data_IF_526378611775
#
_entry.id   IF_526378611775
#
_cell.length_a   1.000
_cell.length_b   1.000
_cell.length_c   1.000
_cell.angle_alpha   90.00
_cell.angle_beta   90.00
_cell.angle_gamma   90.00
#
_symmetry.space_group_name_H-M   'P 1'
#
loop_
_entity.id
_entity.type
_entity.pdbx_description
1 polymer ?
#
# COMPACT_ATOMS: atom_id res chain seq x y z
N UNK A 1 15.84 -10.53 3.52
CA UNK A 1 14.80 -9.52 3.29
C UNK A 1 14.17 -9.63 2.11
N UNK A 2 13.16 -10.02 2.05
CA UNK A 2 12.31 -10.10 0.86
C UNK A 2 11.71 -8.79 0.85
N UNK A 3 11.35 -7.83 -0.47
CA UNK A 3 10.48 -7.12 -0.61
C UNK A 3 9.92 -7.19 -1.78
N UNK A 4 8.46 -7.20 -1.32
CA UNK A 4 7.56 -6.98 -2.63
C UNK A 4 7.12 -6.15 -3.21
N UNK A 5 7.55 -6.29 -4.69
CA UNK A 5 7.08 -5.43 -5.38
C UNK A 5 5.74 -5.26 -6.15
N UNK A 6 5.12 -6.14 -5.82
CA UNK A 6 3.74 -6.28 -6.44
C UNK A 6 2.45 -5.34 -5.31
N UNK A 7 2.06 -4.63 -5.88
CA UNK A 7 0.71 -4.45 -4.23
C UNK A 7 -0.42 -5.48 -5.27
N UNK A 8 -0.73 -5.88 -4.27
CA UNK A 8 -1.54 -7.42 -4.30
C UNK A 8 -2.65 -7.15 -2.89
N UNK A 9 -3.78 -7.91 -3.04
CA UNK A 9 -4.27 -8.06 -1.89
C UNK A 9 -3.91 -8.88 -0.56
N UNK A 10 -4.21 -8.71 0.36
CA UNK A 10 -3.40 -9.03 1.55
C UNK A 10 -3.70 -10.47 2.04
N UNK A 11 -4.70 -11.19 0.94
CA UNK A 11 -4.77 -12.92 1.31
C UNK A 11 -3.91 -13.61 0.44
N UNK A 12 -3.06 -12.82 -0.55
CA UNK A 12 -1.98 -13.37 -1.31
C UNK A 12 -0.54 -13.05 -0.92
N UNK A 13 -0.50 -12.11 -0.62
CA UNK A 13 0.60 -11.53 0.50
C UNK A 13 0.46 -12.85 1.64
N UNK A 14 -0.59 -12.97 2.50
CA UNK A 14 0.02 -14.05 3.14
C UNK A 14 0.03 -15.39 2.98
N UNK A 15 -0.73 -16.14 1.80
CA UNK A 15 -0.21 -17.24 0.92
C UNK A 15 1.11 -17.17 0.49
N UNK A 16 1.17 -16.45 0.09
CA UNK A 16 2.93 -16.06 0.02
C UNK A 16 4.20 -16.15 0.71
N UNK A 17 3.62 -15.81 2.30
CA UNK A 17 4.25 -15.68 3.49
C UNK A 17 4.29 -17.26 3.93
N UNK A 18 2.58 -17.77 3.62
CA UNK A 18 3.05 -18.84 4.62
C UNK A 18 3.66 -20.23 3.36
N UNK A 19 3.56 -19.89 2.27
CA UNK A 19 4.15 -20.94 1.52
C UNK A 19 6.03 -20.22 1.40
N UNK A 20 6.39 -19.76 1.50
CA UNK A 20 8.02 -19.32 1.98
C UNK A 20 8.23 -19.95 3.72
N UNK A 21 7.51 -19.73 4.66
CA UNK A 21 7.86 -20.68 5.69
C UNK A 21 7.48 -21.53 5.46
N UNK A 22 6.87 -22.65 4.91
CA UNK A 22 6.33 -23.96 5.02
C UNK A 22 7.45 -24.58 4.07
N UNK A 23 8.47 -23.80 3.31
CA UNK A 23 9.79 -24.22 2.57
C UNK A 23 10.74 -23.75 3.68
N UNK A 24 10.59 -23.63 4.79
CA UNK A 24 11.59 -23.19 5.46
C UNK A 24 12.47 -21.62 5.43
N UNK A 25 12.02 -21.22 4.89
CA UNK A 25 12.62 -19.23 4.42
C UNK A 25 11.81 -18.54 5.93
N UNK A 26 12.43 -17.80 6.45
CA UNK A 26 11.93 -17.49 7.60
C UNK A 26 12.79 -15.47 7.22
N UNK A 27 12.69 -15.73 6.04
CA UNK A 27 13.46 -14.02 5.96
C UNK A 27 12.71 -12.88 5.93
N UNK A 28 12.63 -12.08 6.69
CA UNK A 28 11.45 -10.31 6.97
C UNK A 28 11.04 -10.56 5.41
N UNK A 29 9.90 -9.89 5.41
CA UNK A 29 9.21 -9.70 4.11
C UNK A 29 8.38 -8.19 4.52
N UNK A 30 8.90 -7.52 3.37
CA UNK A 30 8.40 -5.87 3.11
C UNK A 30 7.42 -6.07 2.33
N UNK A 31 6.09 -5.84 2.42
CA UNK A 31 4.57 -5.38 1.30
C UNK A 31 4.76 -4.53 0.90
N UNK A 32 4.08 -4.15 -0.35
CA UNK A 32 3.83 -2.88 -0.81
C UNK A 32 2.41 -2.50 -0.73
N UNK A 33 2.44 -0.87 -0.73
CA UNK A 33 1.15 -0.33 -0.43
C UNK A 33 1.14 0.81 -1.40
N UNK A 34 0.46 1.18 -2.44
CA UNK A 34 -0.18 1.95 -3.55
C UNK A 34 -0.45 2.96 -2.82
N UNK A 35 0.08 4.22 -2.80
CA UNK A 35 -0.95 5.61 -2.47
C UNK A 35 -0.96 6.17 -4.05
N UNK A 36 -2.66 6.73 -3.92
CA UNK A 36 -2.72 7.56 -5.08
C UNK A 36 -4.06 8.75 -4.84
N UNK A 37 -4.57 9.47 -5.04
CA UNK A 37 -4.86 10.79 -4.66
C UNK A 37 -5.88 11.22 -5.27
N UNK A 38 -5.55 11.10 -6.97
CA UNK A 38 -6.13 11.64 -7.99
C UNK A 38 -6.01 10.65 -8.75
N UNK A 39 -6.74 10.62 -10.27
CA UNK A 39 -6.99 9.96 -11.62
C UNK A 39 -5.83 9.34 -12.25
N UNK A 40 -4.69 10.58 -12.44
CA UNK A 40 -3.34 10.42 -12.28
C UNK A 40 -2.34 9.29 -11.91
N UNK A 41 -2.92 9.85 -10.30
CA UNK A 41 -1.42 8.86 -10.11
C UNK A 41 -2.40 7.19 -9.71
N UNK A 42 -3.52 7.49 -9.92
CA UNK A 42 -3.64 5.70 -9.84
C UNK A 42 -3.75 5.22 -11.41
N UNK A 43 -3.86 5.83 -12.60
CA UNK A 43 -3.39 5.48 -13.83
C UNK A 43 -2.08 5.37 -13.94
N UNK A 44 -0.89 5.75 -13.36
CA UNK A 44 0.51 5.74 -13.39
C UNK A 44 0.72 3.99 -12.86
N UNK A 45 -0.07 3.63 -11.66
CA UNK A 45 -0.11 2.64 -10.50
C UNK A 45 -0.38 1.20 -11.63
N UNK A 46 -1.86 1.31 -12.21
CA UNK A 46 -2.58 1.12 -13.12
C UNK A 46 -1.54 -0.06 -14.28
N UNK A 47 -0.71 0.90 -14.69
CA UNK A 47 0.03 1.01 -15.72
C UNK A 47 1.17 0.12 -15.44
N UNK A 48 1.41 -0.28 -14.15
CA UNK A 48 2.85 -0.99 -14.36
C UNK A 48 2.48 -2.76 -13.90
N UNK A 49 3.49 -3.20 -14.29
CA UNK A 49 3.25 -4.86 -13.93
C UNK A 49 3.18 -5.34 -12.63
N UNK A 50 2.18 -6.25 -12.45
CA UNK A 50 1.95 -6.79 -11.48
C UNK A 50 1.30 -5.99 -9.97
N UNK A 51 1.20 -4.56 -10.81
CA UNK A 51 0.49 -4.01 -9.96
C UNK A 51 -0.95 -4.31 -9.76
N UNK A 52 -1.91 -4.86 -8.92
CA UNK A 52 -3.23 -4.36 -8.68
C UNK A 52 -4.11 -3.65 -7.92
N UNK A 53 -4.59 -2.67 -8.56
CA UNK A 53 -6.00 -2.02 -7.60
C UNK A 53 -7.15 -2.36 -7.43
N UNK A 54 -7.81 -2.50 -6.44
CA UNK A 54 -9.25 -3.00 -6.57
C UNK A 54 -9.81 -1.81 -6.71
N UNK A 55 -10.79 -2.42 -7.77
CA UNK A 55 -11.75 -1.00 -8.44
C UNK A 55 -12.86 -0.51 -7.50
N UNK A 56 -13.26 -1.11 -6.55
CA UNK A 56 -14.38 -0.50 -5.81
C UNK A 56 -13.16 0.46 -4.84
N UNK A 57 -12.21 0.12 -4.21
CA UNK A 57 -11.68 0.97 -3.43
C UNK A 57 -10.72 2.63 -4.63
N UNK A 58 -10.68 2.25 -5.59
CA UNK A 58 -10.22 3.36 -6.49
C UNK A 58 -11.59 4.06 -6.83
N UNK A 59 -12.16 3.46 -7.43
CA UNK A 59 -13.43 4.38 -7.16
C UNK A 59 -14.26 5.17 -6.06
N UNK A 60 -14.35 4.80 -4.78
CA UNK A 60 -14.31 5.41 -3.99
C UNK A 60 -13.20 6.00 -3.38
N UNK A 61 -12.32 6.14 -3.88
CA UNK A 61 -10.92 7.33 -3.67
C UNK A 61 -11.33 8.24 -4.44
N UNK A 62 -11.49 8.15 -5.80
CA UNK A 62 -11.62 8.89 -6.68
C UNK A 62 -12.96 9.67 -6.75
N UNK A 63 -13.98 8.87 -6.56
CA UNK A 63 -15.27 9.55 -5.99
C UNK A 63 -15.04 10.51 -4.66
N UNK A 64 -14.63 10.37 -3.71
CA UNK A 64 -14.49 11.14 -2.42
C UNK A 64 -15.15 12.62 -2.52
N UNK A 65 -15.21 13.09 -1.48
CA UNK A 65 -15.22 14.50 -1.68
C UNK A 65 -14.22 14.89 -1.50
N UNK A 66 -13.00 14.71 -0.49
CA UNK A 66 -11.87 14.79 -0.12
C UNK A 66 -10.89 13.62 -0.86
N UNK A 67 -10.61 13.31 -2.37
CA UNK A 67 -9.46 12.75 -2.71
C UNK A 67 -8.40 12.38 -2.16
N UNK A 68 -7.81 13.30 -1.95
CA UNK A 68 -6.83 13.38 -0.83
C UNK A 68 -6.99 12.56 0.54
N UNK A 69 -7.75 12.86 1.62
CA UNK A 69 -7.54 12.15 2.83
C UNK A 69 -8.05 10.72 2.82
N UNK A 70 -8.93 10.60 1.62
CA UNK A 70 -9.66 9.07 1.52
C UNK A 70 -8.49 8.64 0.85
N UNK A 71 -7.62 8.76 0.08
CA UNK A 71 -5.93 8.33 -0.65
C UNK A 71 -5.41 7.80 0.39
N UNK A 72 -5.36 8.69 1.41
CA UNK A 72 -4.46 8.10 2.88
C UNK A 72 -5.07 7.27 3.55
N UNK A 73 -6.61 7.42 3.77
CA UNK A 73 -7.14 6.09 5.06
C UNK A 73 -7.11 5.00 4.27
N UNK A 74 -7.35 4.78 2.55
CA UNK A 74 -7.20 3.29 1.79
C UNK A 74 -5.60 3.42 2.17
N UNK A 75 -4.77 4.15 1.66
CA UNK A 75 -3.54 3.38 1.90
C UNK A 75 -3.05 2.74 3.30
N UNK A 76 -3.24 3.89 4.36
CA UNK A 76 -3.19 3.36 5.86
C UNK A 76 -4.05 2.08 6.14
N UNK A 77 -5.09 1.63 6.24
CA UNK A 77 -6.03 0.59 5.99
C UNK A 77 -5.29 -0.86 5.24
N UNK A 78 -4.98 -0.20 4.25
CA UNK A 78 -4.30 -1.72 3.48
C UNK A 78 -3.31 -1.79 4.07
N UNK A 79 -2.32 -0.91 4.55
CA UNK A 79 -1.09 -1.04 5.37
C UNK A 79 -1.34 -1.87 6.70
N UNK A 80 -2.43 -1.32 7.69
CA UNK A 80 -2.69 -1.76 8.72
C UNK A 80 -3.16 -3.84 8.19
N UNK A 81 -3.89 -3.99 7.38
CA UNK A 81 -4.35 -5.36 6.76
C UNK A 81 -2.92 -6.13 6.49
N UNK A 82 -2.25 -5.63 5.63
CA UNK A 82 -0.70 -6.25 5.77
C UNK A 82 0.20 -6.47 7.07
N UNK A 83 0.20 -5.55 7.79
CA UNK A 83 0.80 -5.51 9.17
C UNK A 83 0.35 -6.48 10.44
N UNK A 84 -0.66 -6.84 9.96
CA UNK A 84 -1.85 -7.90 11.06
C UNK A 84 -1.33 -9.32 10.17
N UNK A 85 -0.14 -9.61 9.05
CA UNK A 85 -0.06 -10.92 8.60
C UNK A 85 0.77 -11.23 9.39
N UNK A 86 0.93 -12.20 9.91
CA UNK A 86 2.50 -13.08 10.63
C UNK A 86 3.44 -13.63 9.14
N UNK A 87 4.49 -12.48 9.78
CA UNK A 87 5.57 -12.74 8.61
C UNK A 87 6.04 -11.43 8.23
N UNK A 88 4.90 -10.19 8.28
CA UNK A 88 5.18 -8.65 7.43
C UNK A 88 5.80 -8.40 8.35
N UNK A 89 6.60 -7.71 7.91
CA UNK A 89 7.69 -7.25 8.93
C UNK A 89 7.45 -5.26 8.90
N UNK A 90 7.42 -5.34 7.54
CA UNK A 90 7.31 -3.81 7.52
C UNK A 90 6.66 -3.33 6.11
N UNK A 91 6.14 -2.30 5.31
CA UNK A 91 5.52 -1.87 4.42
C UNK A 91 7.26 -0.76 3.83
N UNK A 92 6.53 -0.84 2.44
CA UNK A 92 6.84 -0.06 1.41
C UNK A 92 5.97 0.85 0.49
N UNK A 93 5.61 1.76 0.64
CA UNK A 93 4.81 3.19 0.56
C UNK A 93 5.22 3.28 -0.65
N UNK A 94 4.31 2.90 -2.05
CA UNK A 94 4.73 2.85 -3.94
C UNK A 94 3.73 3.90 -4.42
N UNK A 95 4.44 4.48 -5.15
CA UNK A 95 3.81 5.47 -6.11
C UNK A 95 3.31 7.09 -6.10
N UNK A 96 2.97 7.83 -6.94
CA UNK A 96 2.85 9.35 -7.15
C UNK A 96 2.53 9.87 -6.31
N UNK A 97 1.70 9.15 -5.60
CA UNK A 97 0.38 10.00 -4.62
C UNK A 97 -0.28 10.73 -5.07
N UNK A 98 0.10 11.72 -5.93
CA UNK A 98 -0.35 13.32 -6.14
C UNK A 98 -0.58 13.34 -7.65
N UNK A 99 -1.28 13.94 -8.93
CA UNK A 99 -0.46 14.82 -9.81
C UNK A 99 -0.07 16.12 -9.81
N UNK A 100 -0.12 16.55 -8.28
CA UNK A 100 0.35 17.93 -8.13
C UNK A 100 2.15 17.90 -8.03
N UNK A 101 2.94 17.15 -8.07
CA UNK A 101 3.78 16.86 -8.13
C UNK A 101 4.70 16.02 -7.19
N UNK A 102 5.84 15.98 -7.19
CA UNK A 102 6.91 15.16 -6.72
C UNK A 102 6.54 15.59 -4.81
N UNK A 103 6.92 16.58 -4.37
CA UNK A 103 6.57 17.17 -3.66
C UNK A 103 5.50 17.29 -2.96
N UNK A 104 4.65 17.35 -3.37
CA UNK A 104 3.39 17.03 -2.79
C UNK A 104 3.07 15.55 -2.51
N UNK A 105 3.41 14.76 -3.25
CA UNK A 105 3.22 12.94 -3.36
C UNK A 105 4.02 12.96 -2.12
N UNK A 106 5.21 13.57 -2.15
CA UNK A 106 6.18 12.98 -0.56
C UNK A 106 5.51 13.55 0.41
N UNK A 107 5.02 14.59 0.38
CA UNK A 107 4.33 14.92 2.02
C UNK A 107 2.80 14.41 2.34
N UNK A 108 1.87 13.37 0.88
CA UNK A 108 0.96 12.47 1.21
C UNK A 108 1.46 11.25 2.01
N UNK A 109 2.92 11.00 0.92
CA UNK A 109 3.35 9.50 1.77
C UNK A 109 3.96 9.37 2.81
N UNK A 110 4.16 10.64 3.31
CA UNK A 110 4.92 11.31 4.88
C UNK A 110 3.74 10.78 5.92
N UNK A 111 2.62 11.57 5.36
CA UNK A 111 1.68 11.56 6.03
C UNK A 111 0.97 10.24 6.58
N UNK A 112 1.06 9.60 5.38
CA UNK A 112 0.83 7.38 5.37
C UNK A 112 1.46 7.39 6.27
N UNK A 113 2.77 7.21 6.04
CA UNK A 113 3.84 6.54 7.28
C UNK A 113 4.02 7.29 8.53
N UNK A 114 3.38 8.09 9.13
CA UNK A 114 3.41 8.68 9.92
C UNK A 114 1.82 7.88 10.62
N UNK A 115 0.52 8.09 9.88
CA UNK A 115 -0.42 7.48 10.28
C UNK A 115 -0.38 5.70 10.66
N UNK A 116 0.34 5.26 9.53
CA UNK A 116 0.58 4.21 9.83
C UNK A 116 1.61 3.66 11.47
N UNK A 117 2.61 3.92 11.59
CA UNK A 117 3.65 4.00 13.02
C UNK A 117 2.42 4.63 13.96
N UNK A 118 1.47 5.61 14.03
CA UNK A 118 0.64 5.52 15.34
C UNK A 118 -0.17 5.13 15.31
N UNK A 119 -1.39 3.93 14.31
CA UNK A 119 -1.34 3.38 14.02
C UNK A 119 -1.37 1.82 14.48
N UNK A 120 -0.04 1.35 14.49
CA UNK A 120 0.51 0.31 15.42
C UNK A 120 0.76 -0.10 16.78
N UNK A 121 0.21 1.06 17.24
CA UNK A 121 0.68 1.33 18.88
C UNK A 121 -0.30 0.71 19.66
N UNK A 122 -0.88 0.11 20.36
CA UNK A 122 -1.76 -0.78 21.05
C UNK A 122 -2.26 0.64 21.95
#
# INVERSE_FOLDING_TARGET
MAVLNHVTSADRVADFVESARSAGLSIPVIAAVAVFTDSVSAAVLQGLPGLELEPSVTEEVLTAPDPVAAGIEAAVAQAHALLSIEGVDGINISGLASASGASVGAEIKSEVGRRIRAGTIP
#
